data_IF_426360686606
#
_entry.id   IF_426360686606
#
_cell.length_a   1.000
_cell.length_b   1.000
_cell.length_c   1.000
_cell.angle_alpha   90.00
_cell.angle_beta   90.00
_cell.angle_gamma   90.00
#
_symmetry.space_group_name_H-M   'P 1'
#
loop_
_entity.id
_entity.type
_entity.pdbx_description
1 polymer ?
#
# COMPACT_ATOMS: atom_id res chain seq x y z
N UNK A 1 -13.99 -17.93 10.67
CA UNK A 1 -13.17 -18.59 9.91
C UNK A 1 -11.43 -18.15 9.52
N UNK A 2 -10.05 -18.54 10.35
CA UNK A 2 -9.07 -18.05 10.98
C UNK A 2 -8.25 -18.75 9.75
N UNK A 3 -7.88 -17.61 8.62
CA UNK A 3 -6.92 -18.22 8.01
C UNK A 3 -5.61 -18.35 8.11
N UNK A 4 -4.86 -19.29 8.06
CA UNK A 4 -3.50 -19.61 8.32
C UNK A 4 -2.89 -18.58 7.16
N UNK A 5 -1.57 -17.76 7.44
CA UNK A 5 -0.68 -17.23 6.60
C UNK A 5 0.05 -15.95 7.65
N UNK A 6 -0.55 -15.50 8.00
CA UNK A 6 -0.05 -14.94 9.49
C UNK A 6 0.60 -15.61 10.31
N UNK A 7 1.77 -15.65 11.35
CA UNK A 7 1.53 -16.58 12.61
C UNK A 7 0.13 -16.22 13.37
N UNK A 8 -0.29 -17.19 13.43
CA UNK A 8 -1.65 -17.25 14.00
C UNK A 8 -0.98 -16.77 15.57
N UNK A 9 -1.10 -15.27 15.86
CA UNK A 9 -1.07 -14.57 16.88
C UNK A 9 -1.83 -15.08 17.75
N UNK A 10 -0.83 -15.78 18.95
CA UNK A 10 -1.95 -17.12 19.84
C UNK A 10 -3.18 -15.92 20.47
N UNK A 11 -3.02 -14.84 20.93
CA UNK A 11 -3.69 -13.30 21.19
C UNK A 11 -5.15 -13.57 20.27
N UNK A 12 -5.09 -13.79 18.83
CA UNK A 12 -6.57 -13.87 18.05
C UNK A 12 -6.95 -15.06 18.32
N UNK A 13 -6.62 -16.42 18.79
CA UNK A 13 -7.14 -17.78 18.65
C UNK A 13 -7.66 -17.72 20.34
N UNK A 14 -6.85 -16.78 21.51
CA UNK A 14 -7.13 -16.94 22.64
C UNK A 14 -8.52 -15.67 22.54
N UNK A 15 -8.73 -14.72 21.92
CA UNK A 15 -9.56 -13.57 21.90
C UNK A 15 -10.98 -14.31 21.81
N UNK A 16 -10.91 -15.17 20.72
CA UNK A 16 -11.87 -16.07 19.80
C UNK A 16 -12.74 -16.95 20.65
N UNK A 17 -12.00 -17.99 21.20
CA UNK A 17 -11.82 -18.84 22.27
C UNK A 17 -12.90 -18.22 23.53
N UNK A 18 -12.06 -17.09 24.16
CA UNK A 18 -12.53 -16.70 25.39
C UNK A 18 -14.26 -15.50 25.21
N UNK A 19 -14.24 -15.18 24.11
CA UNK A 19 -15.36 -14.29 23.76
C UNK A 19 -16.63 -15.66 22.87
N UNK A 20 -16.48 -16.36 22.58
CA UNK A 20 -17.23 -17.84 22.09
C UNK A 20 -17.87 -16.59 20.89
N UNK A 21 -17.07 -16.34 19.82
CA UNK A 21 -17.21 -15.93 19.02
C UNK A 21 -16.85 -16.56 17.86
N UNK A 22 -17.45 -16.82 16.70
CA UNK A 22 -17.37 -17.32 15.47
C UNK A 22 -16.22 -16.36 14.48
N UNK A 23 -16.20 -15.64 14.78
CA UNK A 23 -15.13 -14.52 13.96
C UNK A 23 -15.05 -12.92 14.34
N UNK A 24 -13.74 -12.40 14.39
CA UNK A 24 -13.60 -11.11 15.03
C UNK A 24 -12.74 -10.84 14.02
N UNK A 25 -12.71 -9.77 13.27
CA UNK A 25 -11.68 -8.81 12.38
C UNK A 25 -11.48 -7.34 12.62
N UNK A 26 -10.03 -7.60 12.88
CA UNK A 26 -9.09 -6.51 13.74
C UNK A 26 -8.39 -5.88 12.35
N UNK A 27 -9.10 -4.68 11.56
CA UNK A 27 -8.23 -4.01 10.77
C UNK A 27 -7.14 -3.06 11.54
N UNK A 28 -6.08 -3.07 11.61
CA UNK A 28 -4.67 -2.54 11.59
C UNK A 28 -4.15 -1.89 10.73
N UNK A 29 -4.09 -0.53 10.73
CA UNK A 29 -3.43 0.03 9.60
C UNK A 29 -1.34 -1.01 9.89
N UNK A 30 -0.90 -0.95 8.71
CA UNK A 30 -0.03 -1.98 8.36
C UNK A 30 1.21 -1.49 9.07
N UNK A 31 1.41 -0.42 9.89
CA UNK A 31 2.83 0.27 10.11
C UNK A 31 2.64 1.02 11.78
N UNK A 32 3.62 0.87 12.26
CA UNK A 32 4.10 1.29 13.48
C UNK A 32 2.82 1.15 15.07
N UNK A 33 2.92 0.32 15.41
CA UNK A 33 2.48 -0.18 16.64
C UNK A 33 3.76 -1.33 17.71
N UNK A 34 4.54 -0.40 19.07
CA UNK A 34 4.24 -1.57 20.14
C UNK A 34 3.53 -1.50 20.67
N UNK A 35 3.14 -2.79 21.28
CA UNK A 35 1.55 -3.07 21.79
C UNK A 35 1.90 -3.52 23.19
N UNK A 36 1.37 -2.52 24.27
CA UNK A 36 1.45 -3.09 25.46
C UNK A 36 0.05 -2.56 26.00
N UNK A 37 0.29 -1.01 25.97
CA UNK A 37 -0.23 0.01 27.30
C UNK A 37 -1.68 0.20 26.79
N UNK A 38 -1.85 0.98 25.50
CA UNK A 38 -3.07 1.33 25.42
C UNK A 38 -3.86 0.11 24.52
N UNK A 39 -3.56 -0.91 24.15
CA UNK A 39 -3.94 -1.98 23.77
C UNK A 39 -4.80 -2.72 25.04
N UNK A 40 -3.89 -3.16 26.40
CA UNK A 40 -4.36 -3.81 27.41
C UNK A 40 -5.51 -3.27 28.20
N UNK A 41 -5.52 -1.37 28.00
CA UNK A 41 -6.45 -0.87 28.80
C UNK A 41 -7.75 -0.91 27.39
N UNK A 42 -7.97 -0.79 26.22
CA UNK A 42 -8.27 -0.93 24.94
C UNK A 42 -9.20 -2.73 25.49
N UNK A 43 -8.39 -3.58 25.78
CA UNK A 43 -9.21 -4.87 25.62
C UNK A 43 -10.63 -4.94 26.92
N UNK A 44 -9.91 -4.26 27.84
CA UNK A 44 -10.43 -4.37 29.38
C UNK A 44 -11.85 -3.53 29.36
N UNK A 45 -12.04 -2.51 28.37
CA UNK A 45 -13.02 -2.04 27.80
C UNK A 45 -14.01 -2.56 27.04
N UNK A 46 -13.60 -3.14 26.08
CA UNK A 46 -14.32 -4.13 25.19
C UNK A 46 -14.92 -5.08 26.00
N UNK A 47 -13.54 -6.18 27.32
CA UNK A 47 -14.44 -6.99 27.83
C UNK A 47 -15.35 -6.70 28.74
N UNK A 48 -15.66 -5.43 28.92
CA UNK A 48 -17.00 -4.55 30.33
C UNK A 48 -17.99 -4.75 29.41
N UNK A 49 -18.24 -4.76 27.85
CA UNK A 49 -19.34 -4.29 27.34
C UNK A 49 -20.13 -5.95 26.91
N UNK A 50 -19.71 -7.19 27.16
CA UNK A 50 -21.09 -8.46 27.86
C UNK A 50 -21.76 -8.35 26.50
N UNK A 51 -22.00 -8.00 25.78
CA UNK A 51 -22.92 -9.16 24.79
C UNK A 51 -22.06 -9.43 23.44
N UNK A 52 -22.81 -10.48 22.79
CA UNK A 52 -22.85 -10.74 21.75
C UNK A 52 -23.01 -10.59 20.57
N UNK A 53 -22.35 -10.35 19.44
CA UNK A 53 -22.74 -9.34 18.20
C UNK A 53 -21.33 -9.95 17.67
N UNK A 54 -21.40 -9.73 15.68
CA UNK A 54 -20.43 -10.10 14.91
C UNK A 54 -19.90 -8.69 15.00
N UNK A 55 -18.25 -8.37 15.42
CA UNK A 55 -17.78 -7.09 15.34
C UNK A 55 -17.25 -6.71 14.61
N UNK A 56 -17.14 -5.87 13.39
CA UNK A 56 -16.45 -5.43 12.49
C UNK A 56 -15.63 -4.44 13.21
N UNK A 57 -13.88 -4.69 13.19
CA UNK A 57 -13.15 -3.64 13.76
C UNK A 57 -12.61 -2.90 12.32
N UNK A 58 -12.93 -1.49 12.25
CA UNK A 58 -12.14 -0.57 11.26
C UNK A 58 -11.32 0.47 11.74
N UNK A 59 -10.00 -0.04 11.29
CA UNK A 59 -9.38 0.82 11.72
C UNK A 59 -9.01 2.24 10.70
N UNK A 60 -9.22 3.38 10.81
CA UNK A 60 -9.19 4.72 9.50
C UNK A 60 -7.37 4.73 9.45
N UNK A 61 -7.00 5.12 8.17
CA UNK A 61 -5.85 5.85 7.74
C UNK A 61 -5.64 6.66 8.78
N UNK A 62 -4.27 6.88 9.30
CA UNK A 62 -4.07 8.16 9.99
C UNK A 62 -3.31 9.25 9.86
N UNK A 63 -3.47 9.74 8.52
CA UNK A 63 -3.37 10.98 8.13
C UNK A 63 -4.09 11.51 6.64
N UNK A 64 -4.86 12.30 6.88
CA UNK A 64 -5.71 12.95 5.60
C UNK A 64 -5.39 14.21 6.03
N UNK A 65 -4.50 15.00 5.89
CA UNK A 65 -4.85 16.47 5.86
C UNK A 65 -5.92 16.96 4.78
N UNK A 66 -6.46 18.08 4.85
CA UNK A 66 -7.61 18.49 3.97
C UNK A 66 -8.64 17.54 2.94
N UNK A 67 -9.87 17.67 3.41
CA UNK A 67 -11.09 17.28 2.67
C UNK A 67 -12.32 19.07 3.16
N UNK A 68 -12.16 19.47 1.69
CA UNK A 68 -13.32 20.42 1.53
C UNK A 68 -14.75 19.58 1.50
N UNK A 69 -15.75 20.62 1.99
CA UNK A 69 -17.11 20.22 2.22
C UNK A 69 -18.29 19.78 1.04
N UNK A 70 -17.52 18.43 -0.11
CA UNK A 70 -18.40 17.94 -0.57
C UNK A 70 -18.40 16.60 -0.51
N UNK A 71 -19.69 15.55 -0.15
CA UNK A 71 -19.99 14.04 0.04
C UNK A 71 -18.56 13.42 0.16
N UNK A 72 -17.85 12.82 0.69
CA UNK A 72 -16.58 12.21 1.45
C UNK A 72 -17.41 10.65 0.61
N UNK A 73 -17.73 10.47 0.60
CA UNK A 73 -18.03 8.68 0.39
C UNK A 73 -17.42 8.32 -0.98
N UNK A 74 -17.62 9.09 -2.28
CA UNK A 74 -16.87 8.76 -3.34
C UNK A 74 -15.48 8.40 -3.28
N UNK A 75 -15.14 9.35 -2.39
CA UNK A 75 -13.47 9.59 -2.11
C UNK A 75 -12.59 7.93 -1.09
N UNK A 76 -14.01 7.56 -0.57
CA UNK A 76 -13.04 6.76 0.08
C UNK A 76 -13.00 5.11 -0.21
N UNK A 77 -11.76 4.01 -0.53
CA UNK A 77 -11.71 2.64 -1.31
C UNK A 77 -12.87 2.39 -0.98
N UNK A 78 -13.30 1.51 -2.56
CA UNK A 78 -14.47 0.45 -2.24
C UNK A 78 -14.63 -0.50 -1.39
N UNK A 79 -13.96 -0.95 -0.98
CA UNK A 79 -13.96 -1.90 0.11
C UNK A 79 -14.22 -1.59 1.54
N UNK A 80 -13.77 -0.48 1.93
CA UNK A 80 -14.11 0.04 3.31
C UNK A 80 -15.46 0.57 2.95
N UNK A 81 -16.56 0.99 1.83
CA UNK A 81 -17.13 1.36 1.82
C UNK A 81 -18.61 0.19 1.85
N UNK A 82 -18.45 -0.72 0.65
CA UNK A 82 -18.76 -2.09 1.45
C UNK A 82 -19.26 -2.23 2.61
N UNK A 83 -17.80 -2.82 3.47
CA UNK A 83 -17.30 -2.85 5.18
C UNK A 83 -18.75 -1.76 6.06
N UNK A 84 -18.18 -0.80 5.76
CA UNK A 84 -19.25 0.22 6.42
C UNK A 84 -20.94 0.09 6.12
N UNK A 85 -20.82 -0.38 4.80
CA UNK A 85 -22.93 -0.41 4.42
C UNK A 85 -23.19 -1.73 4.72
N UNK A 86 -22.16 -2.68 5.00
CA UNK A 86 -23.30 -3.92 5.47
C UNK A 86 -23.07 -4.40 6.65
N UNK A 87 -21.98 -4.13 7.76
CA UNK A 87 -21.73 -4.54 8.88
C UNK A 87 -23.26 -3.84 9.90
N UNK A 88 -23.22 -4.88 10.76
CA UNK A 88 -24.78 -4.56 11.33
C UNK A 88 -24.02 -4.09 12.89
N UNK A 89 -22.42 -3.59 12.93
CA UNK A 89 -21.87 -2.71 13.59
C UNK A 89 -20.63 -2.96 13.55
N UNK A 90 -20.36 -1.45 14.06
CA UNK A 90 -19.02 -0.95 13.70
C UNK A 90 -17.97 -0.58 14.90
N UNK A 91 -16.81 -0.95 14.90
CA UNK A 91 -15.93 -0.39 16.12
C UNK A 91 -14.96 -0.04 15.99
N UNK A 92 -15.04 1.62 15.79
CA UNK A 92 -14.16 2.41 15.24
C UNK A 92 -12.73 3.02 16.02
N UNK A 93 -11.36 2.05 15.50
CA UNK A 93 -10.51 2.79 16.57
C UNK A 93 -10.39 4.04 16.79
N UNK A 94 -10.13 4.65 15.82
CA UNK A 94 -10.18 6.73 15.73
C UNK A 94 -11.14 7.13 14.79
N UNK A 95 -12.02 8.07 15.55
CA UNK A 95 -13.02 8.83 14.85
C UNK A 95 -12.46 10.40 14.70
N UNK A 96 -12.04 11.31 13.84
CA UNK A 96 -12.06 12.55 13.33
C UNK A 96 -13.01 13.16 13.26
N UNK A 97 -13.26 14.30 13.99
CA UNK A 97 -14.16 15.03 13.87
C UNK A 97 -14.44 15.84 12.26
N UNK A 98 -15.39 15.75 11.57
CA UNK A 98 -15.52 16.45 9.92
C UNK A 98 -14.82 15.31 9.24
N UNK A 99 -14.62 13.73 9.88
CA UNK A 99 -13.79 13.17 9.06
C UNK A 99 -14.49 12.04 8.17
N UNK A 100 -13.91 11.83 6.83
CA UNK A 100 -15.00 10.72 6.06
C UNK A 100 -15.53 9.39 6.58
N UNK A 101 -14.72 8.87 7.57
CA UNK A 101 -15.63 8.07 8.82
C UNK A 101 -16.67 8.41 9.40
N UNK A 102 -16.71 9.77 9.69
CA UNK A 102 -17.78 10.12 10.67
C UNK A 102 -18.80 10.44 9.66
N UNK A 103 -18.49 11.53 8.62
CA UNK A 103 -19.54 11.22 7.47
C UNK A 103 -20.72 10.04 6.79
N UNK A 104 -19.65 9.33 6.59
CA UNK A 104 -20.01 7.77 6.52
C UNK A 104 -21.23 7.40 7.77
N UNK A 105 -20.86 7.59 8.82
CA UNK A 105 -22.00 7.60 10.05
C UNK A 105 -22.83 8.36 9.53
N UNK A 106 -23.17 9.58 10.00
CA UNK A 106 -24.02 10.44 10.19
C UNK A 106 -24.67 10.10 8.61
N UNK A 107 -24.37 9.47 7.33
CA UNK A 107 -24.97 8.77 6.32
C UNK A 107 -26.03 8.16 7.04
N UNK A 108 -25.24 6.88 6.99
CA UNK A 108 -25.72 5.94 7.51
C UNK A 108 -27.20 5.81 8.46
N UNK A 109 -26.62 6.50 9.44
CA UNK A 109 -28.20 7.37 10.38
C UNK A 109 -29.11 8.08 10.09
N UNK A 110 -29.26 8.87 8.56
CA UNK A 110 -30.05 9.21 7.89
C UNK A 110 -30.93 8.16 7.00
N UNK A 111 -29.81 7.31 7.18
CA UNK A 111 -30.77 6.30 5.99
C UNK A 111 -31.35 5.65 6.84
N UNK A 112 -31.61 5.47 7.91
CA UNK A 112 -32.26 4.64 9.50
C UNK A 112 -31.75 3.45 9.51
N UNK A 113 -30.28 2.95 9.54
CA UNK A 113 -29.17 2.12 9.66
C UNK A 113 -28.64 2.04 11.33
N UNK A 114 -29.31 2.04 12.44
CA UNK A 114 -29.13 2.21 13.70
C UNK A 114 -28.49 0.50 13.88
N UNK A 115 -26.95 0.64 12.98
CA UNK A 115 -26.19 -0.26 13.73
C UNK A 115 -25.61 -0.22 15.25
N UNK A 116 -24.97 -1.11 15.89
CA UNK A 116 -24.00 -0.54 17.02
C UNK A 116 -22.78 0.00 16.43
N UNK A 117 -22.12 1.00 17.48
CA UNK A 117 -21.01 1.92 17.23
C UNK A 117 -20.11 1.66 18.48
N UNK A 118 -19.14 1.44 18.46
CA UNK A 118 -18.39 2.34 19.37
C UNK A 118 -16.93 3.01 18.80
N UNK A 119 -16.67 3.80 19.40
CA UNK A 119 -15.09 4.59 19.27
C UNK A 119 -14.32 4.65 20.09
N UNK A 120 -12.98 4.04 19.95
CA UNK A 120 -11.51 3.49 21.22
C UNK A 120 -11.45 5.47 21.50
N UNK A 121 -11.11 6.17 20.45
CA UNK A 121 -10.77 7.21 20.43
C UNK A 121 -11.24 8.24 19.56
N UNK A 122 -11.60 9.63 20.60
CA UNK A 122 -12.59 10.63 19.80
C UNK A 122 -11.59 12.00 20.06
N UNK A 123 -10.90 12.31 19.10
CA UNK A 123 -10.75 13.71 19.64
C UNK A 123 -10.04 14.43 18.61
N UNK A 124 -9.42 15.85 18.81
CA UNK A 124 -8.83 16.59 17.93
C UNK A 124 -6.94 15.83 17.50
N UNK A 125 -6.86 15.83 16.67
CA UNK A 125 -5.58 15.49 16.31
C UNK A 125 -4.83 14.93 17.07
N UNK A 126 -4.42 14.04 17.97
CA UNK A 126 -3.59 13.94 19.16
C UNK A 126 -2.13 12.48 17.48
N UNK A 127 -1.41 13.57 17.61
CA UNK A 127 0.41 12.88 17.13
C UNK A 127 0.41 11.18 17.82
N UNK A 128 -0.02 10.06 16.79
CA UNK A 128 0.07 9.15 17.34
C UNK A 128 1.89 9.05 18.10
N UNK A 129 2.29 8.27 19.24
CA UNK A 129 3.47 8.26 19.39
C UNK A 129 3.45 7.32 18.71
N UNK A 130 4.79 7.98 18.01
CA UNK A 130 6.08 6.32 16.72
C UNK A 130 6.63 5.67 18.20
N UNK A 131 6.35 4.72 18.12
CA UNK A 131 6.95 3.40 18.82
C UNK A 131 8.49 2.81 17.72
N UNK A 132 9.42 3.20 17.97
CA UNK A 132 10.48 2.55 17.85
C UNK A 132 10.34 1.23 17.77
N UNK A 133 10.58 0.18 16.82
CA UNK A 133 10.53 -0.98 17.39
C UNK A 133 11.58 -1.65 17.81
N UNK A 134 12.60 -1.73 18.26
CA UNK A 134 14.08 -1.99 18.79
C UNK A 134 14.08 -3.05 17.51
N UNK A 135 15.77 -2.61 17.46
CA UNK A 135 16.27 -3.67 16.13
C UNK A 135 16.57 -5.68 16.63
N UNK A 136 15.92 -6.12 16.15
CA UNK A 136 16.24 -8.02 16.81
C UNK A 136 17.44 -8.25 15.22
N UNK A 137 18.22 -9.47 16.39
CA UNK A 137 19.31 -9.24 15.81
C UNK A 137 19.67 -10.52 14.38
N UNK A 138 20.53 -10.53 13.75
CA UNK A 138 21.28 -11.28 12.44
C UNK A 138 20.48 -12.15 11.94
N UNK A 139 20.40 -11.29 10.28
CA UNK A 139 19.91 -12.11 9.02
C UNK A 139 20.91 -11.02 7.83
N UNK A 140 20.91 -11.57 6.59
CA UNK A 140 21.82 -11.15 5.35
C UNK A 140 21.46 -10.26 4.75
N UNK A 141 20.13 -9.44 5.11
CA UNK A 141 19.82 -8.24 4.65
C UNK A 141 21.00 -7.50 4.44
N UNK A 142 20.96 -7.33 3.25
CA UNK A 142 21.93 -5.69 2.68
C UNK A 142 21.23 -4.48 3.06
N UNK A 143 21.49 -4.03 3.85
CA UNK A 143 21.50 -2.22 4.08
C UNK A 143 21.68 -1.59 2.93
N UNK A 144 20.70 -0.86 2.11
CA UNK A 144 21.00 -0.20 0.62
C UNK A 144 22.00 0.12 0.71
N UNK A 145 23.05 -0.21 -0.21
CA UNK A 145 24.09 0.27 -1.18
C UNK A 145 23.87 0.11 -2.12
N UNK A 146 25.01 0.94 -3.22
CA UNK A 146 24.75 0.98 -4.65
C UNK A 146 24.35 -0.53 -5.15
N UNK A 147 23.97 -0.59 -5.83
CA UNK A 147 23.47 -2.12 -6.64
C UNK A 147 24.58 -2.47 -7.49
N UNK A 148 25.21 -3.03 -7.23
CA UNK A 148 26.74 -3.95 -8.09
C UNK A 148 26.78 -3.58 -9.82
N UNK A 149 24.97 -3.17 -10.09
CA UNK A 149 25.13 -3.08 -11.60
C UNK A 149 24.23 -2.24 -11.79
N UNK A 150 24.28 -1.50 -13.09
CA UNK A 150 22.56 -0.62 -13.72
C UNK A 150 21.88 -1.24 -13.44
N UNK A 151 20.90 -0.87 -12.51
CA UNK A 151 19.42 -1.47 -12.15
C UNK A 151 18.44 -0.80 -12.96
N UNK A 152 17.27 -0.87 -13.10
CA UNK A 152 15.99 -0.18 -13.15
C UNK A 152 15.31 -0.66 -12.23
N UNK A 153 14.58 0.00 -11.08
CA UNK A 153 13.39 -0.56 -10.02
C UNK A 153 12.18 -0.39 -10.80
N UNK A 154 11.26 -1.13 -10.12
CA UNK A 154 9.63 -1.30 -9.95
C UNK A 154 9.30 -1.12 -9.20
N UNK A 155 8.84 -0.14 -8.31
CA UNK A 155 8.26 -0.02 -6.82
C UNK A 155 6.85 -0.68 -7.20
N UNK A 156 6.03 -1.28 -5.80
CA UNK A 156 5.00 -1.97 -5.78
C UNK A 156 4.55 -0.63 -5.02
N UNK A 157 3.12 -0.79 -5.48
CA UNK A 157 1.91 -0.03 -4.37
C UNK A 157 0.80 -0.54 -3.77
N UNK A 158 -0.02 -0.44 -2.99
CA UNK A 158 -0.67 -0.86 -2.59
C UNK A 158 -2.24 -0.41 -3.65
N UNK A 159 -3.35 -1.49 -3.96
CA UNK A 159 -4.27 -1.47 -4.76
C UNK A 159 -5.75 -1.62 -4.35
N UNK A 160 -6.54 -0.40 -4.42
CA UNK A 160 -7.59 -0.44 -3.74
C UNK A 160 -9.22 -1.10 -4.68
N UNK A 161 -8.75 -1.85 -5.55
CA UNK A 161 -9.41 -2.96 -6.24
C UNK A 161 -8.55 -4.04 -6.35
N UNK A 162 -9.52 -4.75 -6.99
CA UNK A 162 -8.99 -6.35 -7.87
C UNK A 162 -7.83 -6.12 -8.32
N UNK A 163 -6.43 -7.13 -8.29
CA UNK A 163 -5.63 -7.17 -9.61
C UNK A 163 -6.05 -6.76 -10.75
N UNK A 164 -4.86 -6.43 -11.46
CA UNK A 164 -5.03 -6.21 -13.30
C UNK A 164 -5.97 -7.67 -13.90
N UNK A 165 -5.33 -8.60 -12.85
CA UNK A 165 -5.91 -10.18 -13.81
C UNK A 165 -6.51 -11.05 -12.52
N UNK A 166 -7.03 -10.21 -11.76
CA UNK A 166 -7.77 -10.51 -10.58
C UNK A 166 -9.79 -10.33 -11.73
N UNK A 167 -10.23 -11.77 -10.76
CA UNK A 167 -11.56 -11.05 -10.95
C UNK A 167 -12.33 -10.18 -10.27
N UNK A 168 -13.26 -9.07 -10.67
CA UNK A 168 -13.93 -8.26 -9.89
C UNK A 168 -15.18 -8.82 -8.67
N UNK A 169 -15.78 -10.20 -9.30
CA UNK A 169 -16.55 -10.63 -8.54
C UNK A 169 -16.14 -11.17 -7.32
N UNK A 170 -14.98 -12.53 -7.53
CA UNK A 170 -14.03 -12.94 -6.88
C UNK A 170 -13.71 -12.06 -5.80
N UNK A 171 -12.88 -10.82 -6.65
CA UNK A 171 -12.02 -10.29 -5.45
C UNK A 171 -13.43 -9.48 -4.02
N UNK A 172 -14.18 -8.95 -4.64
CA UNK A 172 -15.69 -8.13 -3.90
C UNK A 172 -15.42 -9.59 -2.89
N UNK A 173 -16.35 -10.71 -2.98
CA UNK A 173 -16.16 -11.97 -2.07
C UNK A 173 -15.25 -11.95 -1.16
N UNK A 174 -14.11 -11.83 -1.62
CA UNK A 174 -13.39 -12.03 -1.06
C UNK A 174 -13.23 -11.15 0.06
N UNK A 175 -13.41 -9.73 0.01
CA UNK A 175 -13.60 -8.51 0.86
C UNK A 175 -15.01 -8.95 1.87
N UNK A 176 -15.70 -9.18 1.07
CA UNK A 176 -16.99 -9.98 2.09
C UNK A 176 -17.03 -10.19 2.93
N UNK A 177 -16.21 -11.14 2.62
CA UNK A 177 -15.76 -12.73 3.44
C UNK A 177 -14.77 -12.62 3.93
N UNK A 178 -13.95 -11.74 4.09
CA UNK A 178 -12.79 -10.93 5.13
C UNK A 178 -11.51 -11.91 4.84
N UNK A 179 -11.15 -12.41 3.39
CA UNK A 179 -10.34 -13.31 3.16
C UNK A 179 -9.29 -12.26 3.39
N UNK A 180 -7.86 -13.43 3.93
CA UNK A 180 -6.73 -12.87 3.49
C UNK A 180 -6.10 -12.17 2.01
N UNK A 181 -6.71 -13.15 1.25
CA UNK A 181 -6.65 -13.00 -0.32
C UNK A 181 -7.04 -11.32 -0.64
N UNK A 182 -8.25 -10.90 0.16
CA UNK A 182 -8.60 -9.63 -0.49
C UNK A 182 -7.74 -8.36 -0.02
N UNK A 183 -6.59 -8.47 0.69
CA UNK A 183 -5.37 -7.77 1.14
C UNK A 183 -4.51 -7.55 0.10
N UNK A 184 -4.38 -6.04 -0.55
CA UNK A 184 -4.07 -5.37 -1.69
C UNK A 184 -3.24 -4.40 -1.47
N UNK A 185 -2.49 -4.82 -0.37
CA UNK A 185 -0.92 -3.95 0.06
C UNK A 185 0.01 -3.51 -0.94
N UNK A 186 1.45 -2.74 -0.71
CA UNK A 186 1.82 -2.93 -0.97
C UNK A 186 3.26 -4.31 -1.42
N UNK A 187 3.05 -4.98 0.20
CA UNK A 187 3.70 -5.89 0.38
C UNK A 187 2.76 -7.20 -0.09
N UNK A 188 1.65 -7.28 0.22
CA UNK A 188 0.82 -7.91 -1.04
C UNK A 188 1.14 -8.68 -2.84
N UNK A 189 1.16 -7.24 -3.12
CA UNK A 189 1.76 -6.48 -4.31
C UNK A 189 2.81 -7.54 -4.89
N UNK A 190 3.89 -7.12 -3.99
CA UNK A 190 4.97 -7.69 -4.04
C UNK A 190 5.49 -9.46 -3.77
N UNK A 191 4.39 -9.95 -2.83
CA UNK A 191 4.75 -11.12 -2.25
C UNK A 191 3.70 -12.17 -3.87
N UNK A 192 2.94 -11.30 -4.52
CA UNK A 192 2.33 -11.56 -5.90
C UNK A 192 3.09 -11.90 -7.25
N UNK A 193 4.13 -10.68 -7.06
CA UNK A 193 4.91 -10.68 -8.50
C UNK A 193 5.96 -11.63 -8.01
N UNK A 194 6.28 -11.83 -7.07
CA UNK A 194 7.63 -13.03 -6.63
C UNK A 194 7.02 -14.29 -6.81
N UNK A 195 5.77 -14.50 -6.87
CA UNK A 195 5.04 -16.05 -6.85
C UNK A 195 4.93 -16.10 -8.50
N UNK A 196 4.42 -15.21 -8.64
CA UNK A 196 4.12 -15.04 -10.24
C UNK A 196 4.81 -15.34 -11.37
N UNK A 197 6.05 -14.89 -11.33
CA UNK A 197 7.50 -15.00 -11.50
C UNK A 197 7.26 -13.64 -12.37
N UNK A 198 6.70 -12.46 -12.38
CA UNK A 198 6.13 -11.67 -13.45
C UNK A 198 5.92 -10.56 -12.96
N UNK A 199 5.99 -8.94 -13.63
CA UNK A 199 5.39 -7.92 -13.55
C UNK A 199 4.38 -7.68 -14.45
N UNK A 200 3.37 -7.68 -14.24
CA UNK A 200 1.83 -7.37 -15.02
C UNK A 200 2.03 -6.06 -15.78
N UNK A 201 2.32 -5.69 -16.99
CA UNK A 201 2.23 -4.46 -17.74
C UNK A 201 0.47 -3.83 -17.66
N UNK A 202 0.76 -2.95 -17.39
CA UNK A 202 -0.63 -1.93 -17.43
C UNK A 202 -1.13 -0.98 -18.29
N UNK A 203 -1.77 -0.38 -19.27
CA UNK A 203 -2.09 1.00 -19.73
C UNK A 203 -2.83 2.01 -18.64
N UNK A 204 -2.47 2.13 -17.58
CA UNK A 204 -2.93 2.98 -16.43
C UNK A 204 -1.89 4.19 -16.34
N UNK A 205 -2.10 5.42 -16.98
CA UNK A 205 -0.81 6.05 -16.70
C UNK A 205 -0.16 6.32 -17.90
N UNK A 206 -0.27 5.23 -18.81
CA UNK A 206 0.30 4.99 -20.22
C UNK A 206 -0.42 5.81 -21.40
N UNK A 207 0.03 6.56 -22.22
CA UNK A 207 -0.78 7.02 -23.67
C UNK A 207 -0.72 5.94 -24.38
N UNK A 208 -1.84 5.22 -25.18
CA UNK A 208 -2.18 4.40 -26.13
C UNK A 208 -3.00 3.11 -25.27
N UNK A 209 -2.77 2.31 -25.60
CA UNK A 209 -3.70 0.92 -25.64
C UNK A 209 -2.75 -0.28 -25.33
N UNK A 210 -1.13 0.19 -25.39
CA UNK A 210 -0.22 -1.05 -25.02
C UNK A 210 0.19 -0.78 -23.62
N UNK A 211 -0.18 -2.05 -22.81
CA UNK A 211 0.33 -2.43 -21.62
C UNK A 211 1.76 -2.07 -21.35
N UNK A 212 1.80 -1.52 -20.46
CA UNK A 212 3.46 -1.95 -20.31
C UNK A 212 3.99 -1.54 -18.52
N UNK A 213 5.01 -2.12 -18.30
CA UNK A 213 5.97 -2.15 -17.31
C UNK A 213 6.77 -1.02 -17.24
N UNK A 214 6.56 0.01 -16.07
CA UNK A 214 7.09 0.98 -15.69
C UNK A 214 8.27 0.98 -14.85
N UNK A 215 9.27 1.12 -14.82
CA UNK A 215 10.55 1.48 -14.13
C UNK A 215 11.09 2.80 -14.00
N UNK A 216 11.96 2.94 -12.37
CA UNK A 216 12.97 4.29 -12.55
C UNK A 216 14.39 3.64 -12.76
N UNK A 217 14.99 4.39 -13.42
CA UNK A 217 16.43 4.51 -13.55
C UNK A 217 16.91 5.45 -12.19
N UNK A 218 16.32 5.66 -11.28
CA UNK A 218 17.34 6.10 -10.09
C UNK A 218 17.48 5.11 -9.16
N UNK A 219 18.63 5.83 -8.48
CA UNK A 219 19.40 4.75 -7.67
C UNK A 219 18.12 4.43 -6.39
N UNK A 220 18.08 3.37 -5.89
CA UNK A 220 16.97 2.37 -4.87
C UNK A 220 17.38 2.85 -3.48
N UNK A 221 18.54 4.38 -3.31
CA UNK A 221 19.26 4.77 -1.88
C UNK A 221 18.41 6.24 -2.37
N UNK A 222 18.15 6.86 -3.62
CA UNK A 222 17.64 7.91 -3.64
C UNK A 222 16.35 8.58 -3.22
N UNK A 223 15.21 6.99 -3.72
CA UNK A 223 13.82 7.11 -3.90
C UNK A 223 13.04 7.63 -2.58
N UNK A 224 13.44 7.26 -1.38
CA UNK A 224 12.58 7.08 -0.03
C UNK A 224 12.61 8.67 0.51
N UNK A 225 13.61 9.37 -0.14
CA UNK A 225 13.71 11.06 -0.21
C UNK A 225 12.48 11.38 -1.30
N UNK A 226 12.35 11.06 -2.53
CA UNK A 226 11.43 11.58 -3.27
C UNK A 226 9.94 11.22 -3.18
N UNK A 227 9.73 10.24 -2.30
CA UNK A 227 8.69 9.57 -2.12
C UNK A 227 7.56 10.82 -1.41
N UNK A 228 6.46 11.18 -2.32
CA UNK A 228 5.42 12.25 -1.74
C UNK A 228 4.24 11.66 -1.62
N UNK A 229 3.94 11.84 -0.58
CA UNK A 229 2.08 11.53 -0.06
C UNK A 229 1.23 12.66 -1.22
N UNK A 230 0.11 12.14 -1.76
CA UNK A 230 -0.49 12.42 -2.60
C UNK A 230 -1.68 12.98 -2.27
N UNK A 231 -2.27 13.90 -1.44
CA UNK A 231 -3.43 13.96 -0.26
C UNK A 231 -4.31 13.56 -1.11
N UNK A 232 -4.70 14.19 -2.72
CA UNK A 232 -6.43 14.00 -3.31
C UNK A 232 -6.12 12.41 -3.96
N UNK A 233 -4.99 11.52 -3.44
CA UNK A 233 -4.87 9.92 -4.10
C UNK A 233 -5.17 9.46 -2.35
N UNK A 234 -4.57 10.13 -1.57
CA UNK A 234 -4.84 9.45 -0.44
C UNK A 234 -3.78 8.68 0.22
N UNK A 235 -2.89 8.59 -0.54
CA UNK A 235 -1.56 7.47 -0.63
C UNK A 235 -0.48 8.14 -1.32
N UNK A 236 0.93 7.59 -1.33
CA UNK A 236 1.84 7.72 -1.64
C UNK A 236 1.97 7.33 -2.69
N UNK A 237 3.18 8.42 -3.99
CA UNK A 237 3.50 7.72 -5.02
C UNK A 237 4.32 6.63 -5.36
N UNK A 238 4.67 5.89 -4.22
CA UNK A 238 5.22 4.75 -4.53
C UNK A 238 5.22 4.17 -3.35
N UNK A 239 5.41 2.74 -2.50
CA UNK A 239 5.89 2.23 -1.16
C UNK A 239 7.62 1.52 -1.27
N UNK A 240 7.37 1.51 -0.20
CA UNK A 240 9.29 1.20 -0.19
C UNK A 240 9.27 -0.47 -0.21
N UNK A 241 8.16 -0.98 -1.33
CA UNK A 241 8.63 -2.62 -1.80
C UNK A 241 8.54 -2.43 -3.12
N UNK A 242 9.67 -3.71 -4.05
CA UNK A 242 9.95 -3.61 -5.11
C UNK A 242 11.10 -4.80 -5.61
N UNK A 243 11.25 -4.50 -6.81
CA UNK A 243 11.75 -5.19 -7.46
C UNK A 243 12.95 -4.41 -8.00
N UNK A 244 14.74 -4.50 -8.32
CA UNK A 244 15.73 -4.39 -9.36
C UNK A 244 15.95 -5.13 -9.96
N UNK A 245 15.89 -4.99 -11.25
CA UNK A 245 16.30 -5.60 -12.37
C UNK A 245 17.63 -4.99 -13.57
N UNK A 246 18.20 -6.16 -13.73
CA UNK A 246 19.52 -5.44 -14.46
C UNK A 246 19.09 -4.88 -15.55
N UNK A 247 19.34 -3.56 -16.21
CA UNK A 247 19.00 -2.82 -17.11
C UNK A 247 18.85 -3.19 -18.87
N UNK A 248 20.14 -4.12 -18.21
CA UNK A 248 20.43 -4.79 -20.28
C UNK A 248 18.91 -5.48 -20.01
N UNK A 249 18.87 -6.20 -19.43
CA UNK A 249 17.74 -7.23 -19.48
C UNK A 249 15.95 -6.68 -19.56
N UNK A 250 15.35 -5.94 -19.11
CA UNK A 250 14.72 -4.79 -19.28
C UNK A 250 15.05 -3.91 -21.07
N UNK A 251 16.01 -3.81 -21.10
CA UNK A 251 16.68 -3.09 -22.82
C UNK A 251 16.03 -4.68 -23.98
N UNK A 252 16.65 -5.55 -23.58
CA UNK A 252 16.59 -6.93 -24.50
C UNK A 252 14.97 -6.78 -24.15
N UNK A 253 14.09 -6.64 -23.06
CA UNK A 253 12.59 -6.89 -23.45
C UNK A 253 12.33 -5.53 -24.09
N UNK A 254 12.32 -4.59 -25.04
CA UNK A 254 12.18 -3.68 -25.70
C UNK A 254 11.92 -2.73 -24.22
N UNK A 255 12.57 -2.78 -23.31
CA UNK A 255 12.55 -1.35 -22.30
C UNK A 255 13.12 -0.49 -23.41
N UNK A 256 12.52 0.82 -22.75
CA UNK A 256 13.18 2.12 -23.39
C UNK A 256 12.79 3.71 -22.14
N UNK A 257 13.94 4.18 -22.18
CA UNK A 257 13.47 5.31 -21.33
C UNK A 257 12.84 6.39 -22.16
N UNK A 258 11.74 7.08 -21.15
CA UNK A 258 10.47 7.70 -21.20
C UNK A 258 11.48 8.94 -21.67
N UNK A 259 10.41 9.80 -23.44
CA UNK A 259 10.49 11.19 -23.41
C UNK A 259 9.63 12.02 -22.98
N UNK A 260 10.02 12.80 -22.48
CA UNK A 260 9.27 14.20 -22.17
C UNK A 260 9.14 15.01 -22.97
N UNK A 261 7.43 15.02 -23.04
CA UNK A 261 6.95 16.57 -23.91
C UNK A 261 5.42 17.16 -23.52
N UNK A 262 5.40 17.87 -23.96
CA UNK A 262 4.09 18.82 -23.81
C UNK A 262 2.90 18.02 -24.72
N UNK A 263 1.66 18.64 -24.68
CA UNK A 263 0.56 17.61 -25.60
C UNK A 263 0.67 17.79 -27.02
N UNK A 264 1.61 18.61 -27.56
CA UNK A 264 1.80 18.90 -28.96
C UNK A 264 2.26 17.76 -29.31
N UNK A 265 3.38 17.42 -28.83
CA UNK A 265 4.53 16.04 -29.00
C UNK A 265 3.58 14.98 -28.81
N UNK A 266 2.70 14.90 -28.47
CA UNK A 266 1.73 13.76 -28.11
C UNK A 266 1.20 13.50 -29.14
N UNK A 267 0.71 14.63 -29.80
CA UNK A 267 -0.23 14.45 -30.82
C UNK A 267 0.13 14.26 -32.30
N UNK A 268 1.72 14.67 -32.53
CA UNK A 268 2.12 14.37 -33.59
C UNK A 268 2.75 12.91 -33.31
N UNK A 269 3.42 12.29 -31.94
CA UNK A 269 3.91 10.99 -32.21
C UNK A 269 3.54 9.92 -32.72
N UNK A 270 4.10 8.66 -33.32
CA UNK A 270 3.39 7.70 -33.82
C UNK A 270 2.68 6.95 -32.73
N UNK A 271 1.58 6.13 -32.94
CA UNK A 271 1.29 5.23 -31.96
C UNK A 271 2.16 4.38 -31.42
N UNK A 272 3.24 3.87 -32.20
CA UNK A 272 4.16 2.88 -31.17
C UNK A 272 5.19 3.74 -30.27
N UNK A 273 5.12 5.18 -30.83
CA UNK A 273 6.49 6.40 -29.78
C UNK A 273 5.78 6.44 -28.10
N UNK A 274 4.31 6.93 -28.29
CA UNK A 274 2.95 7.24 -27.45
C UNK A 274 2.89 6.48 -25.94
N UNK A 275 3.25 5.30 -26.02
CA UNK A 275 3.46 4.89 -24.36
C UNK A 275 4.93 5.03 -24.00
N UNK A 276 6.08 5.05 -24.71
CA UNK A 276 7.14 5.89 -23.86
C UNK A 276 7.09 7.23 -23.61
N UNK A 277 6.18 8.05 -24.07
CA UNK A 277 5.97 9.47 -23.76
C UNK A 277 5.57 9.80 -22.44
N UNK A 278 5.64 10.59 -21.61
CA UNK A 278 5.32 11.32 -20.28
C UNK A 278 5.40 13.23 -20.35
N UNK A 279 4.06 13.60 -20.07
CA UNK A 279 3.94 15.03 -19.87
C UNK A 279 5.46 15.54 -19.44
N UNK A 280 5.77 16.17 -19.72
CA UNK A 280 7.28 17.16 -18.71
C UNK A 280 6.59 17.48 -17.70
N UNK A 281 5.86 18.39 -17.13
CA UNK A 281 4.75 18.51 -16.31
C UNK A 281 3.58 18.07 -15.42
N UNK A 282 3.25 18.19 -14.78
CA UNK A 282 1.82 17.90 -13.97
C UNK A 282 0.92 19.29 -15.00
N UNK A 283 -0.29 18.60 -15.12
CA UNK A 283 -1.38 19.87 -15.44
C UNK A 283 -1.65 20.99 -14.79
N UNK A 284 -1.25 20.85 -13.24
CA UNK A 284 -1.21 21.96 -12.03
C UNK A 284 0.12 22.25 -12.01
N UNK A 285 0.99 22.19 -12.47
CA UNK A 285 2.52 22.52 -12.65
C UNK A 285 3.55 22.70 -12.19
N UNK A 286 2.93 21.99 -10.50
CA UNK A 286 4.10 21.76 -9.58
C UNK A 286 4.69 20.86 -9.40
N UNK A 287 4.47 19.37 -10.49
CA UNK A 287 5.73 18.14 -10.48
C UNK A 287 6.21 17.78 -12.08
N UNK A 288 7.59 18.06 -11.80
CA UNK A 288 8.32 17.92 -12.84
C UNK A 288 8.85 16.12 -13.40
N UNK A 289 8.22 15.94 -14.07
CA UNK A 289 7.92 14.31 -13.94
C UNK A 289 9.46 13.26 -14.45
N UNK A 290 10.31 14.48 -15.09
CA UNK A 290 11.99 13.77 -15.24
C UNK A 290 12.85 13.38 -14.16
N UNK A 291 11.94 13.91 -12.83
CA UNK A 291 12.87 13.30 -11.68
C UNK A 291 13.00 11.71 -11.12
N UNK A 292 11.69 11.15 -11.87
CA UNK A 292 11.45 10.37 -12.09
C UNK A 292 12.64 8.78 -12.96
N UNK A 293 13.20 9.66 -13.87
CA UNK A 293 13.54 9.25 -15.23
C UNK A 293 13.47 7.51 -15.50
N UNK A 294 12.11 7.81 -15.56
CA UNK A 294 11.02 6.74 -16.04
C UNK A 294 11.31 5.90 -17.44
N UNK A 295 11.80 4.61 -17.40
CA UNK A 295 11.40 3.48 -18.37
C UNK A 295 10.26 2.91 -18.71
N UNK A 296 9.92 2.23 -19.71
CA UNK A 296 9.05 1.48 -19.89
C UNK A 296 9.35 0.63 -21.09
N UNK A 297 9.29 -0.58 -19.90
CA UNK A 297 8.59 -1.72 -20.98
C UNK A 297 7.41 -2.66 -21.65
N UNK A 298 7.29 -2.85 -22.99
CA UNK A 298 5.88 -3.52 -23.28
C UNK A 298 5.61 -5.00 -23.12
N UNK A 299 3.78 -4.54 -22.48
CA UNK A 299 3.86 -6.20 -22.01
C UNK A 299 3.99 -6.41 -20.49
N UNK A 300 4.07 -7.63 -20.40
CA UNK A 300 4.13 -8.36 -19.31
C UNK A 300 5.86 -9.19 -18.83
N UNK A 301 6.73 -8.23 -18.03
CA UNK A 301 8.00 -8.55 -17.61
C UNK A 301 8.07 -9.72 -16.80
N UNK A 302 8.12 -11.10 -17.69
CA UNK A 302 8.87 -12.63 -16.72
C UNK A 302 9.84 -12.51 -16.43
N UNK A 303 10.50 -12.74 -15.39
CA UNK A 303 11.89 -13.50 -14.59
C UNK A 303 12.25 -14.49 -15.31
N UNK A 304 11.77 -15.59 -15.99
CA UNK A 304 12.03 -17.02 -16.51
C UNK A 304 12.77 -15.97 -17.19
N UNK A 305 14.18 -17.46 -17.07
CA UNK A 305 15.29 -17.19 -17.67
C UNK A 305 16.09 -16.51 -17.43
N UNK A 306 15.94 -15.13 -16.68
CA UNK A 306 17.20 -14.22 -15.85
C UNK A 306 17.70 -14.99 -14.72
N UNK A 307 19.21 -14.56 -14.48
CA UNK A 307 19.65 -15.19 -13.14
C UNK A 307 19.06 -14.49 -12.35
N UNK A 308 19.13 -15.09 -11.40
CA UNK A 308 18.26 -14.96 -10.19
C UNK A 308 19.12 -13.44 -9.36
N UNK A 309 20.76 -13.88 -9.62
CA UNK A 309 21.77 -12.52 -9.28
C UNK A 309 21.67 -11.59 -10.29
N UNK A 310 20.86 -11.44 -11.03
CA UNK A 310 20.35 -10.07 -11.71
C UNK A 310 18.74 -9.37 -11.46
N UNK A 311 18.57 -10.12 -10.19
CA UNK A 311 17.32 -9.67 -10.13
C UNK A 311 17.73 -9.24 -7.99
N UNK A 312 17.20 -7.90 -8.09
CA UNK A 312 17.10 -7.83 -6.37
C UNK A 312 15.88 -7.00 -6.02
N UNK A 313 15.11 -7.82 -4.53
CA UNK A 313 14.10 -7.77 -3.75
C UNK A 313 14.34 -6.57 -2.70
N UNK A 314 13.58 -5.32 -2.78
CA UNK A 314 13.75 -4.75 -1.31
C UNK A 314 12.72 -4.27 -0.47
N UNK A 315 12.19 -4.41 0.53
CA UNK A 315 11.69 -4.17 1.57
C UNK A 315 12.15 -3.01 2.76
N UNK A 316 11.34 -2.35 3.23
CA UNK A 316 11.53 -1.81 3.89
C UNK A 316 11.93 -2.02 5.56
N UNK A 317 11.70 -3.31 5.74
CA UNK A 317 11.33 -4.02 7.46
C UNK A 317 12.20 -5.48 7.18
N UNK A 318 12.99 -5.25 8.28
CA UNK A 318 14.01 -6.67 8.91
C UNK A 318 13.18 -8.40 8.34
N UNK A 319 12.39 -7.99 9.13
CA UNK A 319 11.22 -9.48 9.57
C UNK A 319 11.04 -9.94 7.79
N UNK A 320 9.90 -8.51 6.98
CA UNK A 320 10.02 -9.21 5.43
C UNK A 320 11.03 -9.57 4.48
N UNK A 321 12.46 -8.84 4.73
CA UNK A 321 13.39 -9.67 4.43
C UNK A 321 13.86 -10.80 4.70
N UNK A 322 14.06 -11.32 5.72
CA UNK A 322 14.12 -12.34 6.52
C UNK A 322 12.86 -13.44 6.08
N UNK A 323 11.98 -13.29 5.65
CA UNK A 323 10.65 -13.93 4.93
C UNK A 323 10.83 -14.35 3.60
N UNK A 324 11.09 -13.21 2.84
CA UNK A 324 11.38 -13.21 1.24
C UNK A 324 12.78 -14.24 1.17
N UNK A 325 14.12 -13.57 1.86
CA UNK A 325 15.39 -14.39 1.63
C UNK A 325 15.24 -16.00 1.86
N UNK A 326 13.79 -16.63 2.37
CA UNK A 326 13.32 -17.79 2.80
C UNK A 326 12.60 -18.22 1.91
N UNK A 327 11.64 -17.64 1.22
CA UNK A 327 10.59 -18.13 0.21
C UNK A 327 11.24 -17.70 -0.98
N UNK A 328 12.31 -16.97 -1.27
CA UNK A 328 12.48 -16.67 -2.53
C UNK A 328 13.65 -17.07 -2.83
N UNK A 329 14.52 -17.03 -4.00
CA UNK A 329 15.94 -17.17 -4.44
C UNK A 329 16.70 -15.69 -4.77
N UNK A 330 16.09 -14.89 -4.80
CA UNK A 330 16.60 -13.45 -4.81
C UNK A 330 17.27 -12.94 -3.50
N UNK A 331 18.04 -12.32 -3.75
CA UNK A 331 19.23 -11.05 -2.74
C UNK A 331 18.02 -10.25 -2.30
N UNK A 332 17.93 -9.52 -1.25
CA UNK A 332 17.35 -9.05 -0.47
C UNK A 332 17.58 -7.98 0.31
N UNK A 333 17.20 -6.70 -0.02
CA UNK A 333 17.93 -5.60 0.12
C UNK A 333 16.85 -4.94 1.63
N UNK A 334 17.40 -3.85 2.44
CA UNK A 334 16.68 -2.97 3.15
C UNK A 334 16.54 -1.62 3.16
N UNK A 335 15.52 -0.92 2.83
CA UNK A 335 15.38 0.05 2.24
C UNK A 335 14.71 1.02 3.05
N UNK A 336 15.69 1.80 4.10
CA UNK A 336 14.85 2.29 5.01
C UNK A 336 14.66 3.74 4.55
N UNK A 337 13.53 3.87 5.80
CA UNK A 337 12.59 5.62 5.15
C UNK A 337 14.04 6.80 5.25
N UNK A 338 14.26 7.59 4.40
CA UNK A 338 15.05 8.84 4.40
C UNK A 338 14.85 9.70 5.69
N UNK A 339 15.66 9.99 6.24
CA UNK A 339 15.50 10.41 7.69
C UNK A 339 14.95 11.64 7.02
N UNK A 340 14.31 12.36 6.73
CA UNK A 340 13.72 13.82 6.89
C UNK A 340 14.32 14.43 7.93
N UNK A 341 15.37 15.29 7.80
CA UNK A 341 15.36 16.05 8.75
C UNK A 341 14.75 17.20 9.25
N UNK A 342 14.44 16.98 10.58
CA UNK A 342 13.09 17.73 10.90
C UNK A 342 13.38 19.80 10.48
N UNK A 343 14.83 19.82 10.16
CA UNK A 343 15.01 21.69 9.60
C UNK A 343 14.25 22.37 8.91
N UNK A 344 13.49 21.74 7.76
CA UNK A 344 12.65 22.60 6.84
C UNK A 344 11.08 22.82 7.61
N UNK A 345 10.82 22.77 8.47
CA UNK A 345 9.30 23.52 9.21
C UNK A 345 9.46 24.72 9.49
N UNK A 346 10.57 25.39 9.56
CA UNK A 346 10.43 26.52 10.45
C UNK A 346 11.17 27.82 9.44
N UNK A 347 9.91 28.01 8.56
CA UNK A 347 10.19 29.26 7.69
C UNK A 347 9.21 28.86 6.41
N UNK A 348 7.99 29.13 6.19
CA UNK A 348 7.42 29.88 5.71
C UNK A 348 5.60 30.42 6.49
#
# INVERSE_FOLDING_TARGET
MIGSGTTTAPWLEHLCRRWQRSTLHVDTPPHRMTFSNAWTWWLRKVEASNRPTPVLIVAPPTEVSFCDNTDPTPALPPADRWLFALSDGLFCLYRRPGGAIEELWRRREREGRSGRWQIAFDGPEQPWPMWDAGEPMAARAHIVGRLPWPALCHWTRACDTAWPDEDNQLWRDRVLLLSDAARHGAWEALLKILRDGRLLGSTRGVRGSTPMVSWTQQPLERWPELRVFRPGRRKWDFELYGVAVRRDHVRRHGGRPVWYGEEADFRSASPGERPYGQLRRSRQASIDWRAEREWRSPGDFRFDGLPTSDIVVFVPHYWQAARLAAEFPYRVYLVREGNRSREGRRSE
#
